data_IF_889841141679
#
_entry.id   IF_889841141679
#
_cell.length_a   1.000
_cell.length_b   1.000
_cell.length_c   1.000
_cell.angle_alpha   90.00
_cell.angle_beta   90.00
_cell.angle_gamma   90.00
#
_symmetry.space_group_name_H-M   'P 1'
#
loop_
_entity.id
_entity.type
_entity.pdbx_description
1 polymer ?
#
# COMPACT_ATOMS: atom_id res chain seq x y z
N UNK A 1 -17.97 -32.17 29.91
CA UNK A 1 -17.64 -31.12 28.98
C UNK A 1 -16.37 -29.97 29.72
N UNK A 2 -15.04 -29.95 28.82
CA UNK A 2 -14.10 -29.12 29.34
C UNK A 2 -14.14 -28.09 28.12
N UNK A 3 -14.25 -27.01 28.44
CA UNK A 3 -14.24 -25.64 27.26
C UNK A 3 -13.10 -25.06 27.92
N UNK A 4 -12.56 -25.11 26.85
CA UNK A 4 -10.75 -24.81 26.75
C UNK A 4 -11.46 -23.27 26.74
N UNK A 5 -11.08 -22.48 27.48
CA UNK A 5 -11.00 -21.15 27.83
C UNK A 5 -9.65 -20.53 27.04
N UNK A 6 -9.48 -20.43 25.89
CA UNK A 6 -7.91 -19.73 25.51
C UNK A 6 -8.10 -18.58 26.16
N UNK A 7 -7.03 -18.35 26.43
CA UNK A 7 -6.15 -16.71 26.71
C UNK A 7 -6.94 -15.41 25.66
N UNK A 8 -6.69 -14.28 26.07
CA UNK A 8 -6.57 -13.41 25.28
C UNK A 8 -5.86 -13.36 24.59
N UNK A 9 -4.27 -13.79 24.61
CA UNK A 9 -3.70 -13.97 23.23
C UNK A 9 -3.87 -14.90 22.51
N UNK A 10 -4.19 -15.97 22.62
CA UNK A 10 -4.71 -17.20 21.91
C UNK A 10 -5.87 -16.78 21.41
N UNK A 11 -6.59 -15.74 21.98
CA UNK A 11 -8.42 -15.55 20.92
C UNK A 11 -7.71 -14.64 19.93
N UNK A 12 -6.88 -13.40 20.00
CA UNK A 12 -5.96 -12.29 19.38
C UNK A 12 -5.58 -13.45 17.81
N UNK A 13 -4.63 -14.19 18.31
CA UNK A 13 -3.73 -14.80 17.48
C UNK A 13 -4.90 -15.97 16.29
N UNK A 14 -5.77 -16.48 16.94
CA UNK A 14 -6.76 -17.30 16.24
C UNK A 14 -7.87 -16.24 15.34
N UNK A 15 -7.96 -15.19 15.97
CA UNK A 15 -8.79 -13.89 14.82
C UNK A 15 -7.72 -13.33 14.00
N UNK A 16 -6.29 -13.18 13.94
CA UNK A 16 -5.55 -13.10 13.13
C UNK A 16 -5.16 -14.21 11.61
N UNK A 17 -5.70 -14.98 12.49
CA UNK A 17 -5.62 -16.10 11.61
C UNK A 17 -6.48 -16.41 10.83
N UNK A 18 -7.77 -16.24 11.22
CA UNK A 18 -9.19 -16.33 10.21
C UNK A 18 -9.22 -15.10 9.48
N UNK A 19 -9.34 -14.09 10.08
CA UNK A 19 -8.93 -12.86 9.09
C UNK A 19 -8.14 -13.35 7.73
N UNK A 20 -6.88 -13.59 8.20
CA UNK A 20 -5.39 -14.05 6.81
C UNK A 20 -6.06 -15.03 6.19
N UNK A 21 -7.11 -16.30 6.21
CA UNK A 21 -7.45 -17.25 5.71
C UNK A 21 -8.96 -16.48 4.69
N UNK A 22 -9.99 -15.68 5.63
CA UNK A 22 -10.37 -14.85 4.69
C UNK A 22 -10.25 -14.16 3.49
N UNK A 23 -9.44 -13.24 3.78
CA UNK A 23 -8.38 -12.19 3.08
C UNK A 23 -8.08 -13.57 1.96
N UNK A 24 -6.77 -14.27 1.82
CA UNK A 24 -6.51 -15.12 0.89
C UNK A 24 -7.60 -16.18 0.30
N UNK A 25 -8.83 -16.30 0.58
CA UNK A 25 -9.79 -17.09 -0.05
C UNK A 25 -10.88 -16.22 -0.80
N UNK A 26 -10.73 -14.99 -0.44
CA UNK A 26 -11.88 -14.30 -0.97
C UNK A 26 -11.57 -12.82 -2.22
N UNK A 27 -9.93 -12.28 -1.82
CA UNK A 27 -9.45 -11.28 -1.96
C UNK A 27 -7.96 -11.46 -3.16
N UNK A 28 -7.79 -12.45 -2.31
CA UNK A 28 -6.00 -12.94 -2.45
C UNK A 28 -5.27 -14.02 -3.19
N UNK A 29 -5.28 -14.40 -4.19
CA UNK A 29 -4.09 -15.32 -4.83
C UNK A 29 -3.03 -14.28 -4.66
N UNK A 30 -1.89 -14.72 -4.08
CA UNK A 30 -0.86 -14.06 -3.89
C UNK A 30 -0.30 -13.90 -5.44
N UNK A 31 0.14 -14.46 -6.08
CA UNK A 31 0.76 -14.19 -7.58
C UNK A 31 -0.85 -13.02 -8.23
N UNK A 32 -1.56 -13.18 -8.03
CA UNK A 32 -2.85 -11.48 -8.22
C UNK A 32 -2.43 -10.89 -8.02
N UNK A 33 -2.12 -10.84 -6.71
CA UNK A 33 -1.46 -9.43 -5.80
C UNK A 33 -0.21 -8.75 -6.17
N UNK A 34 0.18 -9.70 -6.18
CA UNK A 34 1.82 -9.38 -7.00
C UNK A 34 1.51 -8.96 -8.60
N UNK A 35 1.19 -9.41 -9.41
CA UNK A 35 0.60 -8.52 -10.38
C UNK A 35 0.19 -7.53 -10.07
N UNK A 36 -1.03 -7.07 -9.47
CA UNK A 36 -1.95 -6.15 -9.42
C UNK A 36 -0.68 -4.98 -8.84
N UNK A 37 -0.11 -5.11 -8.09
CA UNK A 37 0.88 -4.52 -6.82
C UNK A 37 1.86 -3.85 -8.36
N UNK A 38 2.31 -4.98 -9.03
CA UNK A 38 3.40 -4.52 -10.20
C UNK A 38 2.65 -4.02 -11.01
N UNK A 39 1.68 -3.89 -11.61
CA UNK A 39 0.81 -2.77 -12.36
C UNK A 39 0.80 -1.59 -11.70
N UNK A 40 0.29 -1.56 -10.62
CA UNK A 40 -0.05 -0.29 -10.06
C UNK A 40 1.16 0.22 -9.98
N UNK A 41 2.38 -0.37 -9.61
CA UNK A 41 4.06 0.86 -9.82
C UNK A 41 4.53 0.76 -10.73
N UNK A 42 3.40 0.62 -12.23
CA UNK A 42 4.22 0.65 -13.31
C UNK A 42 3.30 1.80 -13.93
N UNK A 43 2.17 1.60 -13.01
CA UNK A 43 0.96 2.84 -13.66
C UNK A 43 2.02 4.46 -12.91
N UNK A 44 2.40 4.72 -11.80
CA UNK A 44 2.76 5.12 -10.68
C UNK A 44 4.12 5.74 -11.60
N UNK A 45 4.99 4.76 -12.15
CA UNK A 45 6.09 5.37 -12.51
C UNK A 45 5.79 5.88 -13.95
N UNK A 46 4.98 5.47 -14.42
CA UNK A 46 4.77 6.05 -15.93
C UNK A 46 4.96 7.57 -15.39
N UNK A 47 3.36 7.73 -14.85
CA UNK A 47 2.87 8.74 -14.83
C UNK A 47 3.58 10.16 -13.83
N UNK A 48 4.33 9.96 -12.86
CA UNK A 48 5.41 10.27 -11.87
C UNK A 48 6.69 10.41 -13.09
N UNK A 49 6.81 9.61 -13.73
CA UNK A 49 8.07 10.29 -14.67
C UNK A 49 7.77 11.44 -15.88
N UNK A 50 6.44 10.56 -16.30
CA UNK A 50 5.82 12.00 -17.34
C UNK A 50 6.10 13.52 -16.25
N UNK A 51 5.15 13.74 -15.00
CA UNK A 51 5.09 14.66 -14.31
C UNK A 51 6.13 15.71 -14.01
N UNK A 52 7.59 14.88 -13.90
CA UNK A 52 8.55 15.28 -13.19
C UNK A 52 9.47 16.39 -14.41
N UNK A 53 8.99 15.20 -15.91
CA UNK A 53 9.90 16.11 -16.95
C UNK A 53 9.09 17.17 -17.44
N UNK A 54 7.60 17.29 -17.16
CA UNK A 54 6.90 18.29 -17.68
C UNK A 54 7.60 19.55 -16.93
N UNK A 55 7.32 19.02 -15.96
CA UNK A 55 7.47 20.09 -14.10
C UNK A 55 8.94 20.66 -14.52
N UNK A 56 10.20 20.19 -15.26
CA UNK A 56 11.56 20.65 -15.45
C UNK A 56 11.48 21.21 -16.67
N UNK A 57 10.73 21.61 -17.35
CA UNK A 57 10.26 22.13 -18.62
C UNK A 57 9.56 23.49 -18.64
N UNK A 58 8.96 23.45 -17.39
CA UNK A 58 7.84 24.40 -16.96
C UNK A 58 8.61 25.99 -16.68
N UNK A 59 8.33 26.69 -17.98
CA UNK A 59 8.55 28.10 -17.44
C UNK A 59 7.90 28.78 -16.94
N UNK A 60 6.50 28.77 -16.50
CA UNK A 60 5.45 29.32 -16.09
C UNK A 60 4.67 28.54 -14.61
N UNK A 61 4.24 29.20 -14.32
CA UNK A 61 3.42 28.83 -13.26
C UNK A 61 1.73 28.21 -13.26
N UNK A 62 1.52 28.23 -15.04
CA UNK A 62 0.89 27.91 -15.47
C UNK A 62 0.86 26.46 -15.57
N UNK A 63 2.08 26.17 -16.55
CA UNK A 63 2.75 25.05 -17.51
C UNK A 63 3.37 24.21 -16.11
N UNK A 64 3.42 25.01 -15.02
CA UNK A 64 4.08 23.93 -13.54
C UNK A 64 2.71 23.36 -13.53
N UNK A 65 0.91 23.90 -13.09
CA UNK A 65 -0.20 23.26 -13.05
C UNK A 65 -0.49 22.22 -14.06
N UNK A 66 -0.28 22.64 -15.34
CA UNK A 66 -0.52 22.00 -16.54
C UNK A 66 0.31 20.73 -16.10
N UNK A 67 1.17 20.53 -15.78
CA UNK A 67 2.41 19.20 -15.53
C UNK A 67 1.46 18.01 -14.77
N UNK A 68 0.79 18.51 -13.85
CA UNK A 68 -0.20 17.76 -12.81
C UNK A 68 -1.48 17.06 -13.50
N UNK A 69 -1.65 17.66 -14.32
CA UNK A 69 -2.72 16.98 -15.21
C UNK A 69 -2.80 15.35 -15.57
N UNK A 70 -2.04 14.50 -15.79
CA UNK A 70 -2.16 13.44 -16.13
C UNK A 70 -2.01 12.36 -15.07
N UNK A 71 -1.16 13.11 -14.04
CA UNK A 71 -0.86 12.15 -13.35
C UNK A 71 -2.52 12.09 -12.01
N UNK A 72 -3.04 13.38 -12.06
CA UNK A 72 -4.08 13.59 -11.23
C UNK A 72 -5.12 12.55 -11.89
N UNK A 73 -5.21 13.05 -13.38
CA UNK A 73 -6.22 12.50 -14.25
C UNK A 73 -6.21 10.46 -13.79
N UNK A 74 -5.36 10.25 -13.57
CA UNK A 74 -4.73 8.73 -13.76
C UNK A 74 -4.70 8.41 -12.41
N UNK A 75 -5.16 8.68 -11.00
CA UNK A 75 -4.70 8.62 -9.60
C UNK A 75 -5.32 9.78 -8.99
N UNK A 76 -6.09 10.84 -9.57
CA UNK A 76 -6.66 11.91 -8.40
C UNK A 76 -8.10 11.23 -7.84
N UNK A 77 -8.65 10.66 -8.30
CA UNK A 77 -9.81 10.09 -7.88
C UNK A 77 -10.02 8.79 -6.39
N UNK A 78 -8.71 8.69 -6.25
CA UNK A 78 -8.27 7.48 -5.06
C UNK A 78 -8.34 8.67 -3.80
N UNK A 79 -7.90 10.00 -3.90
CA UNK A 79 -7.41 11.41 -2.73
C UNK A 79 -9.38 11.11 -2.57
N UNK A 80 -9.92 11.35 -3.35
CA UNK A 80 -12.29 11.82 -2.54
C UNK A 80 -12.05 10.49 -3.11
N UNK A 81 -11.88 9.22 -3.04
CA UNK A 81 -12.60 7.75 -2.43
C UNK A 81 -12.39 7.96 -1.28
N UNK A 82 -10.95 8.12 -0.65
CA UNK A 82 -10.89 7.91 0.74
C UNK A 82 -11.50 8.48 1.67
N UNK A 83 -11.39 9.93 1.14
CA UNK A 83 -12.24 11.09 2.22
C UNK A 83 -13.29 10.85 1.98
N UNK A 84 -14.38 10.30 1.03
CA UNK A 84 -15.51 9.93 1.04
C UNK A 84 -16.29 8.81 1.80
N UNK A 85 -14.60 7.80 1.99
CA UNK A 85 -15.12 6.34 3.19
C UNK A 85 -15.39 5.12 1.75
N UNK A 86 -15.73 5.51 0.86
CA UNK A 86 -15.51 4.31 -0.16
C UNK A 86 -14.56 3.69 -0.45
N UNK A 87 -13.00 3.96 -0.29
CA UNK A 87 -12.43 3.47 -0.35
C UNK A 87 -11.68 3.51 1.15
N UNK A 88 -11.10 2.03 1.68
CA UNK A 88 -9.85 2.45 2.99
C UNK A 88 -8.78 1.37 2.58
N UNK A 89 -7.68 1.98 2.63
CA UNK A 89 -6.44 1.26 2.42
C UNK A 89 -5.50 0.51 4.02
N UNK A 90 -4.76 -0.80 3.85
CA UNK A 90 -5.06 -1.81 4.42
C UNK A 90 -4.28 -1.22 5.69
N UNK A 91 -3.60 0.30 5.23
CA UNK A 91 -2.77 0.28 6.01
C UNK A 91 -3.08 1.63 7.34
N UNK A 92 -4.38 1.94 6.71
CA UNK A 92 -5.33 3.09 7.61
C UNK A 92 -6.01 2.07 8.70
N UNK A 93 -6.61 0.97 8.33
CA UNK A 93 -6.35 -0.10 9.55
C UNK A 93 -5.87 -0.16 10.19
N UNK A 94 -4.72 -0.53 9.96
CA UNK A 94 -3.44 -1.18 10.73
C UNK A 94 -2.70 0.69 11.57
N UNK A 95 -2.93 1.37 11.22
CA UNK A 95 -2.34 2.81 11.32
C UNK A 95 -1.17 2.79 10.77
N UNK A 96 -1.12 3.87 10.22
CA UNK A 96 0.29 4.66 9.26
C UNK A 96 1.37 4.12 10.37
N UNK A 97 1.48 4.30 11.60
CA UNK A 97 3.06 4.26 12.67
C UNK A 97 3.45 3.21 12.54
N UNK A 98 2.53 2.44 12.77
CA UNK A 98 2.87 0.64 12.75
C UNK A 98 3.26 0.52 11.50
N UNK A 99 2.60 0.94 10.02
CA UNK A 99 3.00 0.06 9.08
C UNK A 99 4.54 0.34 8.54
N UNK A 100 4.61 2.05 9.15
CA UNK A 100 6.28 2.70 8.78
C UNK A 100 7.14 1.63 9.42
N UNK A 101 6.85 1.89 10.49
CA UNK A 101 7.47 0.56 11.36
C UNK A 101 8.03 -1.16 11.03
N UNK A 102 6.87 -1.96 10.34
CA UNK A 102 7.51 -2.91 9.80
C UNK A 102 7.95 -2.44 8.70
N UNK A 103 7.87 -1.52 7.53
CA UNK A 103 8.64 -1.56 6.13
C UNK A 103 10.21 -1.33 6.81
N UNK A 104 10.21 0.03 8.29
CA UNK A 104 11.94 0.68 8.00
C UNK A 104 12.34 -1.09 8.91
N UNK A 105 11.54 -1.91 9.90
CA UNK A 105 12.20 -3.02 10.26
C UNK A 105 12.65 -4.29 9.33
N UNK A 106 12.12 -4.47 8.02
CA UNK A 106 11.84 -5.28 6.97
C UNK A 106 13.18 -4.81 6.20
N UNK A 107 13.00 -3.39 5.84
CA UNK A 107 14.28 -3.09 5.08
C UNK A 107 15.90 -3.42 5.80
N UNK A 108 15.66 -3.10 6.97
CA UNK A 108 16.81 -3.09 7.60
C UNK A 108 17.49 -4.62 7.83
N UNK A 109 16.19 -5.56 7.63
CA UNK A 109 16.31 -6.83 8.39
C UNK A 109 17.45 -7.48 6.77
N UNK A 110 16.84 -7.23 5.81
CA UNK A 110 17.08 -7.63 4.46
C UNK A 110 18.07 -6.69 4.08
N UNK A 111 18.60 -5.38 4.30
CA UNK A 111 20.07 -5.17 4.13
C UNK A 111 21.33 -5.65 5.02
N UNK A 112 21.28 -5.67 6.75
CA UNK A 112 21.75 -6.81 7.01
C UNK A 112 22.07 -7.99 6.42
N UNK A 113 21.01 -8.55 5.85
CA UNK A 113 21.33 -10.49 5.29
C UNK A 113 22.58 -9.78 4.18
N UNK A 114 22.01 -8.81 3.12
CA UNK A 114 23.08 -8.58 2.29
C UNK A 114 24.39 -8.25 2.33
N UNK A 115 24.32 -7.26 3.80
CA UNK A 115 25.59 -7.10 4.16
C UNK A 115 26.58 -8.27 4.75
N UNK A 116 25.95 -9.43 5.06
CA UNK A 116 26.72 -10.68 5.21
C UNK A 116 26.30 -11.40 4.08
N UNK A 117 26.34 -11.36 2.55
CA UNK A 117 26.60 -12.33 1.98
C UNK A 117 27.42 -11.68 1.16
#
# INVERSE_FOLDING_TARGET
MFEVQLSEAEQAELSRQTSRQSINQQVADNASILGTTSDTTHILLNELSGFINKLSQAQSLAEMRASTESLKAAIGSIEQQVTDGSLEFPYQVKGQAQVMDEICTRAQGVSQILKQS
#
